data_IF_492472683384
#
_entry.id   IF_492472683384
#
_cell.length_a   1.000
_cell.length_b   1.000
_cell.length_c   1.000
_cell.angle_alpha   90.00
_cell.angle_beta   90.00
_cell.angle_gamma   90.00
#
_symmetry.space_group_name_H-M   'P 1'
#
loop_
_entity.id
_entity.type
_entity.pdbx_description
1 polymer ?
#
# COMPACT_ATOMS: atom_id res chain seq x y z
N UNK A 1 4.95 18.49 -15.62
CA UNK A 1 3.46 18.35 -15.21
C UNK A 1 2.47 16.45 -15.87
N UNK A 2 2.46 16.93 -17.41
CA UNK A 2 1.95 15.36 -17.85
C UNK A 2 3.01 14.24 -17.78
N UNK A 3 3.84 13.94 -18.40
CA UNK A 3 4.71 13.10 -17.77
C UNK A 3 5.03 12.24 -16.48
N UNK A 4 4.92 13.69 -15.80
CA UNK A 4 4.91 13.42 -13.91
C UNK A 4 3.82 12.14 -13.38
N UNK A 5 2.52 13.16 -14.08
CA UNK A 5 1.27 11.76 -13.76
C UNK A 5 1.10 10.80 -14.46
N UNK A 6 1.45 10.76 -15.77
CA UNK A 6 1.64 8.98 -15.89
C UNK A 6 2.21 8.33 -15.29
N UNK A 7 4.50 8.58 -14.90
CA UNK A 7 5.37 7.90 -14.06
C UNK A 7 4.20 8.20 -12.78
N UNK A 8 3.22 8.38 -11.97
CA UNK A 8 2.68 8.03 -11.10
C UNK A 8 1.74 7.19 -11.41
N UNK A 9 1.01 7.23 -12.35
CA UNK A 9 0.04 6.42 -12.49
C UNK A 9 0.70 4.76 -13.21
N UNK A 10 1.68 4.65 -13.22
CA UNK A 10 2.73 3.62 -14.12
C UNK A 10 3.27 3.08 -12.34
N UNK A 11 3.70 3.73 -11.69
CA UNK A 11 3.87 3.30 -10.23
C UNK A 11 2.63 2.76 -9.66
N UNK A 12 1.79 3.22 -9.12
CA UNK A 12 0.37 2.77 -8.49
C UNK A 12 -0.14 1.61 -8.83
N UNK A 13 0.09 1.58 -10.77
CA UNK A 13 -0.18 0.31 -11.22
C UNK A 13 1.07 -0.64 -10.61
N UNK A 14 2.05 -0.71 -10.89
CA UNK A 14 3.09 -1.78 -10.89
C UNK A 14 3.02 -2.07 -9.58
N UNK A 15 3.12 -1.13 -8.53
CA UNK A 15 2.53 -1.64 -7.17
C UNK A 15 1.34 -2.56 -7.03
N UNK A 16 0.01 -2.42 -7.55
CA UNK A 16 -0.70 -3.29 -7.34
C UNK A 16 -0.44 -4.49 -8.01
N UNK A 17 0.05 -4.72 -8.99
CA UNK A 17 0.47 -5.83 -9.59
C UNK A 17 1.41 -6.51 -9.01
N UNK A 18 1.91 -6.23 -8.32
CA UNK A 18 3.36 -6.62 -7.33
C UNK A 18 2.25 -7.21 -6.82
N UNK A 19 1.47 -6.63 -5.57
CA UNK A 19 0.83 -7.21 -4.35
C UNK A 19 0.14 -8.25 -5.01
N UNK A 20 -0.32 -8.90 -6.56
CA UNK A 20 -0.97 -10.37 -6.80
C UNK A 20 0.53 -11.10 -7.25
N UNK A 21 2.13 -10.65 -7.67
CA UNK A 21 2.85 -11.73 -8.23
C UNK A 21 2.95 -12.92 -7.52
N UNK A 22 3.33 -12.52 -6.12
CA UNK A 22 3.47 -14.08 -5.19
C UNK A 22 2.86 -15.34 -5.83
N UNK A 23 1.12 -14.59 -5.05
CA UNK A 23 -0.07 -15.45 -5.36
C UNK A 23 -0.05 -15.93 -6.62
N UNK A 24 0.34 -14.38 -7.29
CA UNK A 24 -0.19 -15.59 -8.92
C UNK A 24 0.96 -16.40 -9.48
N UNK A 25 1.88 -16.17 -9.46
CA UNK A 25 3.45 -16.73 -9.63
C UNK A 25 3.18 -18.42 -9.21
N UNK A 26 2.65 -18.45 -7.84
CA UNK A 26 2.24 -19.92 -6.63
C UNK A 26 0.96 -20.91 -7.64
N UNK A 27 -0.10 -19.52 -7.90
CA UNK A 27 -1.22 -20.13 -8.81
C UNK A 27 -0.55 -21.04 -10.11
N UNK A 28 0.16 -20.23 -11.32
CA UNK A 28 0.75 -20.88 -12.29
C UNK A 28 1.42 -22.00 -11.97
N UNK A 29 2.61 -21.85 -11.03
CA UNK A 29 3.05 -23.15 -10.69
C UNK A 29 1.80 -24.46 -10.35
N UNK A 30 0.87 -24.20 -9.76
CA UNK A 30 0.08 -25.13 -9.42
C UNK A 30 -0.50 -25.54 -10.41
N UNK A 31 -1.15 -24.83 -11.59
CA UNK A 31 -1.64 -25.19 -12.63
C UNK A 31 -0.75 -26.40 -13.51
N UNK A 32 1.34 -25.73 -13.91
CA UNK A 32 2.18 -26.57 -14.15
C UNK A 32 2.04 -27.73 -13.63
N UNK A 33 2.31 -28.01 -12.32
CA UNK A 33 2.59 -29.53 -11.28
C UNK A 33 1.03 -30.06 -11.38
N UNK A 34 -0.36 -29.40 -11.96
CA UNK A 34 -1.47 -30.46 -12.28
C UNK A 34 -1.62 -30.95 -13.83
N UNK A 35 -0.70 -30.57 -14.56
CA UNK A 35 -0.86 -30.53 -16.30
C UNK A 35 0.02 -31.20 -16.47
N UNK A 36 1.54 -31.54 -15.55
CA UNK A 36 2.30 -32.54 -15.34
C UNK A 36 1.73 -33.91 -14.71
N UNK A 37 1.26 -34.17 -13.85
CA UNK A 37 0.54 -35.11 -13.65
C UNK A 37 -0.76 -35.27 -14.14
N UNK A 38 -1.32 -34.35 -14.57
CA UNK A 38 -2.71 -35.31 -15.74
C UNK A 38 -3.55 -36.29 -15.02
N UNK A 39 -4.09 -36.16 -13.68
CA UNK A 39 -4.83 -37.16 -12.73
C UNK A 39 -6.07 -37.25 -12.94
N UNK A 40 -6.91 -35.94 -13.35
CA UNK A 40 -7.81 -35.97 -13.23
C UNK A 40 -8.62 -34.09 -14.25
N UNK A 41 -9.73 -33.97 -13.93
CA UNK A 41 -10.23 -32.39 -13.76
C UNK A 41 -9.29 -31.56 -13.03
N UNK A 42 -9.43 -30.31 -13.77
CA UNK A 42 -8.05 -29.14 -12.32
C UNK A 42 -9.01 -29.18 -10.66
N UNK A 43 -8.74 -29.43 -9.54
CA UNK A 43 -9.33 -28.95 -8.73
C UNK A 43 -9.79 -27.81 -8.91
N UNK A 44 -10.96 -27.40 -8.23
CA UNK A 44 -11.92 -26.52 -8.06
C UNK A 44 -10.93 -25.01 -7.58
N UNK A 45 -10.39 -24.92 -6.84
CA UNK A 45 -9.36 -24.11 -6.45
C UNK A 45 -7.86 -23.82 -7.47
N UNK A 46 -7.75 -23.98 -8.28
CA UNK A 46 -7.19 -23.76 -9.74
C UNK A 46 -8.00 -22.94 -10.83
N UNK A 47 -9.39 -23.86 -10.85
CA UNK A 47 -10.38 -22.42 -11.63
C UNK A 47 -10.74 -21.36 -10.72
N UNK A 48 -11.37 -21.28 -9.46
CA UNK A 48 -11.39 -20.38 -8.46
C UNK A 48 -10.17 -19.09 -8.28
N UNK A 49 -8.91 -19.64 -8.87
CA UNK A 49 -7.86 -18.61 -8.78
C UNK A 49 -7.32 -18.05 -10.03
N UNK A 50 -8.47 -18.37 -11.49
CA UNK A 50 -8.03 -17.71 -12.35
C UNK A 50 -8.67 -16.55 -12.17
N UNK A 51 -9.94 -16.94 -11.56
CA UNK A 51 -11.17 -15.67 -11.42
C UNK A 51 -10.44 -14.69 -10.55
N UNK A 52 -10.06 -15.13 -9.57
CA UNK A 52 -9.19 -14.18 -8.27
C UNK A 52 -7.97 -13.48 -9.11
N UNK A 53 -6.93 -14.53 -9.45
CA UNK A 53 -5.80 -13.78 -9.45
C UNK A 53 -5.53 -13.19 -11.38
N UNK A 54 -5.71 -14.45 -12.14
CA UNK A 54 -5.55 -14.06 -13.44
C UNK A 54 -5.91 -12.96 -13.91
N UNK A 55 -7.43 -13.17 -14.04
CA UNK A 55 -8.50 -12.00 -14.80
C UNK A 55 -8.28 -10.54 -14.24
N UNK A 56 -7.84 -10.14 -12.74
CA UNK A 56 -7.35 -9.07 -12.29
C UNK A 56 -5.96 -8.77 -12.81
N UNK A 57 -5.16 -9.56 -12.84
CA UNK A 57 -3.50 -9.49 -13.21
C UNK A 57 -3.62 -8.99 -15.03
N UNK A 58 -4.50 -9.45 -15.63
CA UNK A 58 -4.85 -9.10 -17.08
C UNK A 58 -4.83 -7.86 -17.14
N UNK A 59 -5.78 -7.68 -16.44
CA UNK A 59 -6.49 -5.74 -16.61
C UNK A 59 -5.12 -4.93 -16.19
N UNK A 60 -4.41 -5.43 -15.19
CA UNK A 60 -3.52 -4.27 -14.42
C UNK A 60 -2.30 -4.19 -15.89
N UNK A 61 -1.76 -5.51 -16.42
CA UNK A 61 -0.71 -5.87 -17.36
C UNK A 61 -0.86 -4.96 -18.33
N UNK A 62 -2.47 -5.02 -18.78
CA UNK A 62 -2.97 -3.90 -20.02
C UNK A 62 -3.08 -2.55 -19.63
N UNK A 63 -3.29 -2.21 -18.73
CA UNK A 63 -3.08 -0.74 -18.11
C UNK A 63 -1.72 -0.42 -18.07
N UNK A 64 -1.08 -1.03 -17.21
CA UNK A 64 0.59 -1.21 -17.85
C UNK A 64 1.19 -0.92 -18.85
N UNK A 65 0.65 -2.07 -19.78
CA UNK A 65 1.03 -2.05 -21.01
C UNK A 65 1.36 -0.52 -21.92
N UNK A 66 -0.42 -0.03 -21.64
CA UNK A 66 -1.08 0.77 -22.81
C UNK A 66 -0.26 2.30 -21.54
N UNK A 67 0.03 2.67 -20.53
CA UNK A 67 0.32 3.69 -19.59
C UNK A 67 2.28 3.93 -19.93
N UNK A 68 2.28 3.05 -20.37
CA UNK A 68 3.99 3.02 -20.51
C UNK A 68 4.14 3.22 -21.93
N UNK A 69 3.33 2.54 -23.09
CA UNK A 69 3.34 3.40 -24.63
C UNK A 69 2.91 5.16 -24.28
N UNK A 70 1.91 5.31 -23.16
CA UNK A 70 1.95 7.05 -23.45
C UNK A 70 2.89 7.59 -23.14
N UNK A 71 3.38 6.78 -21.70
CA UNK A 71 4.19 7.67 -21.52
C UNK A 71 5.54 8.03 -22.53
N UNK A 72 6.10 6.78 -23.17
CA UNK A 72 7.25 7.01 -24.16
C UNK A 72 6.68 7.70 -25.37
N UNK A 73 4.96 7.82 -25.89
CA UNK A 73 4.44 9.00 -26.70
C UNK A 73 5.06 10.34 -26.42
N UNK A 74 4.71 10.10 -25.11
CA UNK A 74 4.38 11.70 -24.38
C UNK A 74 6.31 12.37 -24.11
N UNK A 75 6.72 11.66 -23.75
CA UNK A 75 8.05 11.89 -23.60
C UNK A 75 8.95 12.17 -25.07
N UNK A 76 8.02 11.78 -26.49
CA UNK A 76 8.76 11.77 -28.03
C UNK A 76 9.82 10.96 -27.99
N UNK A 77 9.90 9.32 -27.52
CA UNK A 77 11.24 8.26 -27.74
C UNK A 77 10.57 7.66 -28.23
N UNK A 78 10.72 7.39 -29.87
CA UNK A 78 9.78 6.78 -31.07
C UNK A 78 11.16 5.35 -30.44
N UNK A 79 12.20 5.22 -30.45
CA UNK A 79 12.90 4.37 -30.63
C UNK A 79 12.61 3.30 -29.27
N UNK A 80 12.93 3.74 -28.32
CA UNK A 80 12.49 3.31 -26.92
C UNK A 80 10.85 3.02 -27.39
N UNK A 81 9.89 3.40 -27.96
CA UNK A 81 8.73 2.84 -28.45
C UNK A 81 8.49 1.50 -28.99
N UNK A 82 9.34 1.99 -30.39
CA UNK A 82 9.86 0.77 -31.35
C UNK A 82 10.31 -0.70 -30.51
N UNK A 83 11.06 -0.79 -29.38
CA UNK A 83 11.65 -1.43 -28.15
C UNK A 83 10.79 -1.94 -27.32
N UNK A 84 9.82 -1.36 -27.01
CA UNK A 84 9.11 -1.51 -25.97
C UNK A 84 8.06 -2.89 -27.07
N UNK A 85 7.37 -2.05 -28.02
CA UNK A 85 6.65 -3.18 -29.12
C UNK A 85 7.51 -4.26 -29.26
N UNK A 86 8.77 -3.89 -29.70
CA UNK A 86 9.12 -5.13 -29.94
C UNK A 86 9.29 -6.65 -29.11
N UNK A 87 9.35 -6.18 -27.34
CA UNK A 87 10.09 -6.79 -26.37
C UNK A 87 8.68 -7.41 -26.01
N UNK A 88 7.39 -6.44 -25.55
CA UNK A 88 6.15 -7.05 -24.89
C UNK A 88 5.50 -7.41 -26.42
N UNK A 89 5.03 -7.10 -27.23
CA UNK A 89 4.13 -7.44 -28.17
C UNK A 89 3.30 -6.59 -28.86
N UNK A 90 2.89 -6.62 -29.92
CA UNK A 90 1.54 -5.46 -30.39
C UNK A 90 0.97 -6.88 -31.31
N UNK A 91 -0.06 -7.03 -31.26
CA UNK A 91 -1.10 -6.77 -30.03
C UNK A 91 -0.58 -7.27 -28.60
N UNK A 92 0.11 -6.70 -27.45
CA UNK A 92 -0.24 -6.92 -26.19
C UNK A 92 -0.95 -8.51 -26.10
N UNK A 93 -0.04 -9.92 -25.59
CA UNK A 93 -1.19 -10.60 -24.92
C UNK A 93 -1.15 -10.43 -23.53
N UNK A 94 -2.31 -9.76 -22.30
CA UNK A 94 -2.31 -10.02 -21.37
C UNK A 94 -2.73 -11.04 -20.55
N UNK A 95 -2.85 -11.98 -20.83
CA UNK A 95 -2.87 -13.52 -20.75
C UNK A 95 -1.61 -13.87 -20.60
N UNK A 96 -1.07 -14.27 -21.47
CA UNK A 96 0.87 -14.62 -21.62
C UNK A 96 1.41 -13.55 -20.60
N UNK A 97 0.91 -12.78 -20.60
CA UNK A 97 1.51 -11.68 -19.07
C UNK A 97 1.06 -12.12 -17.78
N UNK A 98 0.01 -13.01 -17.36
CA UNK A 98 -0.12 -13.31 -16.06
C UNK A 98 0.54 -14.61 -16.44
N UNK A 99 0.60 -15.55 -16.93
CA UNK A 99 0.85 -16.89 -17.05
C UNK A 99 2.41 -17.23 -17.27
N UNK A 100 3.12 -16.54 -17.75
CA UNK A 100 4.73 -16.75 -17.68
C UNK A 100 5.14 -16.31 -16.59
N UNK A 101 5.48 -17.32 -15.77
CA UNK A 101 6.53 -17.27 -14.47
C UNK A 101 7.66 -17.93 -14.94
N UNK A 102 8.70 -17.46 -13.60
CA UNK A 102 9.94 -18.45 -13.56
C UNK A 102 10.46 -18.22 -11.96
N UNK A 103 11.76 -19.17 -11.77
CA UNK A 103 11.78 -19.27 -10.80
C UNK A 103 13.34 -18.88 -10.62
N UNK A 104 13.78 -17.58 -9.35
CA UNK A 104 15.03 -17.68 -9.29
C UNK A 104 15.95 -18.54 -8.44
N UNK A 105 16.26 -19.57 -9.21
CA UNK A 105 17.10 -20.54 -8.87
C UNK A 105 18.21 -19.96 -7.79
N UNK A 106 18.97 -18.95 -8.54
CA UNK A 106 20.33 -18.56 -7.69
C UNK A 106 19.57 -17.76 -6.86
N UNK A 107 18.49 -17.11 -6.07
CA UNK A 107 18.20 -16.36 -5.70
C UNK A 107 17.83 -16.60 -3.82
N UNK A 108 16.36 -16.05 -3.89
CA UNK A 108 15.37 -17.10 -2.74
C UNK A 108 14.57 -18.01 -3.32
N UNK A 109 14.34 -18.63 -4.22
CA UNK A 109 13.76 -19.85 -5.04
C UNK A 109 12.33 -19.64 -5.12
N UNK A 110 12.36 -17.92 -4.97
CA UNK A 110 10.91 -17.73 -4.81
C UNK A 110 9.80 -17.82 -6.32
N UNK A 111 8.98 -18.00 -6.85
CA UNK A 111 8.15 -17.76 -8.57
C UNK A 111 8.11 -16.59 -8.49
N UNK A 112 8.10 -16.05 -9.68
CA UNK A 112 8.13 -14.70 -9.62
C UNK A 112 7.20 -14.48 -11.25
N UNK A 113 6.77 -13.15 -11.86
CA UNK A 113 6.16 -13.16 -13.20
C UNK A 113 7.02 -12.54 -13.85
N UNK A 114 7.27 -12.86 -15.46
CA UNK A 114 8.28 -12.70 -16.05
C UNK A 114 7.98 -11.01 -16.86
N UNK A 115 6.26 -10.97 -16.99
CA UNK A 115 6.38 -9.56 -17.05
C UNK A 115 6.88 -8.80 -16.46
N UNK A 116 6.18 -8.87 -14.94
CA UNK A 116 6.72 -7.84 -14.52
C UNK A 116 8.33 -7.42 -14.32
N UNK A 117 9.57 -8.90 -14.04
CA UNK A 117 10.70 -8.28 -13.95
C UNK A 117 11.08 -7.84 -15.61
N UNK A 118 10.64 -7.99 -16.69
CA UNK A 118 11.23 -7.71 -17.83
C UNK A 118 10.61 -5.85 -18.19
N UNK A 119 9.33 -5.63 -17.78
CA UNK A 119 8.80 -3.92 -17.54
C UNK A 119 9.40 -3.39 -16.61
N UNK A 120 9.89 -4.16 -15.09
CA UNK A 120 10.72 -3.26 -14.38
C UNK A 120 12.15 -2.64 -14.98
N UNK A 121 12.61 -4.03 -15.46
CA UNK A 121 14.25 -3.85 -16.73
C UNK A 121 13.93 -2.42 -17.39
N UNK A 122 12.73 -2.60 -18.67
CA UNK A 122 12.78 -1.92 -19.17
C UNK A 122 12.20 -0.33 -19.04
N UNK A 123 11.61 -0.13 -18.07
CA UNK A 123 11.48 1.23 -17.19
C UNK A 123 12.18 1.40 -15.86
N UNK A 124 13.81 0.95 -15.93
CA UNK A 124 14.48 1.33 -14.86
C UNK A 124 15.74 2.41 -15.43
N UNK A 125 15.88 2.38 -16.83
CA UNK A 125 16.72 3.77 -17.64
C UNK A 125 15.91 4.84 -17.71
N UNK A 126 14.91 4.56 -17.78
CA UNK A 126 13.79 6.23 -18.03
C UNK A 126 13.18 6.70 -16.32
N UNK A 127 14.01 6.30 -15.47
CA UNK A 127 13.95 6.68 -14.04
C UNK A 127 12.52 6.63 -13.54
N UNK A 128 11.71 5.53 -14.08
CA UNK A 128 10.56 5.11 -13.40
C UNK A 128 10.39 4.59 -11.89
N UNK A 129 11.26 4.07 -12.04
CA UNK A 129 11.71 3.20 -10.80
C UNK A 129 12.65 4.09 -9.93
N UNK A 130 12.88 4.57 -10.19
CA UNK A 130 14.57 5.28 -9.14
C UNK A 130 14.04 6.81 -8.52
N UNK A 131 13.07 6.70 -8.75
CA UNK A 131 11.60 7.32 -7.64
C UNK A 131 11.60 5.90 -6.58
N UNK A 132 12.50 5.27 -5.94
CA UNK A 132 12.84 4.02 -5.47
C UNK A 132 12.57 4.74 -3.81
N UNK A 133 12.58 5.56 -3.33
CA UNK A 133 12.14 6.42 -2.37
C UNK A 133 10.61 6.05 -2.39
N UNK A 134 9.74 6.78 -3.58
CA UNK A 134 8.51 6.46 -3.84
C UNK A 134 7.57 5.41 -3.68
N UNK A 135 8.06 4.40 -4.76
CA UNK A 135 7.73 3.19 -4.52
C UNK A 135 7.57 2.16 -3.55
N UNK A 136 9.14 2.17 -2.75
CA UNK A 136 9.46 1.51 -1.67
C UNK A 136 8.16 2.05 -0.52
N UNK A 137 8.17 3.95 -0.78
CA UNK A 137 7.45 4.21 0.27
C UNK A 137 5.91 3.64 0.13
N UNK A 138 5.35 3.79 -1.42
CA UNK A 138 4.41 3.25 -0.90
C UNK A 138 3.83 2.07 -1.02
N UNK A 139 4.72 1.09 -1.06
CA UNK A 139 4.70 -0.52 -0.42
C UNK A 139 4.55 -0.05 0.99
N UNK A 140 5.51 0.79 1.33
CA UNK A 140 5.66 0.58 3.12
C UNK A 140 4.08 1.13 3.95
N UNK A 141 3.62 2.61 2.88
CA UNK A 141 2.50 2.82 3.53
C UNK A 141 1.37 1.42 3.61
N UNK A 142 1.01 0.94 1.90
CA UNK A 142 0.36 -0.33 2.69
C UNK A 142 0.47 -1.33 3.54
N UNK A 143 1.93 -1.61 3.89
CA UNK A 143 2.61 -2.65 4.87
C UNK A 143 2.01 -1.65 6.32
N UNK A 144 2.19 -0.14 6.52
CA UNK A 144 1.32 0.49 7.71
C UNK A 144 -0.22 0.56 7.33
N UNK A 145 -0.57 0.75 6.26
CA UNK A 145 -2.23 0.73 6.73
C UNK A 145 -2.82 -1.08 7.04
N UNK A 146 -2.06 -1.57 6.86
CA UNK A 146 -2.58 -3.11 6.97
C UNK A 146 -2.23 -3.66 8.59
N UNK A 147 -1.29 -2.86 9.16
CA UNK A 147 -0.49 -2.96 10.47
C UNK A 147 -1.94 -2.02 11.23
N UNK A 148 -2.04 -1.01 10.98
CA UNK A 148 -3.08 0.22 11.63
C UNK A 148 -4.16 -0.18 11.26
N UNK A 149 -4.70 -0.90 10.47
CA UNK A 149 -6.46 -1.66 10.45
C UNK A 149 -6.42 -2.69 11.27
N UNK A 150 -5.38 -3.51 11.61
CA UNK A 150 -5.44 -4.60 12.13
C UNK A 150 -5.03 -4.64 13.95
N UNK A 151 -4.54 -2.91 14.35
CA UNK A 151 -4.84 -2.60 15.43
C UNK A 151 -5.42 -3.76 16.36
N UNK A 152 -6.67 -3.61 16.20
CA UNK A 152 -7.65 -4.46 17.67
C UNK A 152 -6.81 -6.18 17.21
N UNK A 153 -6.81 -6.78 16.42
CA UNK A 153 -6.06 -8.14 16.38
C UNK A 153 -4.79 -8.37 17.04
N UNK A 154 -3.55 -6.99 16.98
CA UNK A 154 -2.30 -6.74 17.42
C UNK A 154 -2.74 -7.11 18.86
N UNK A 155 -3.26 -6.03 19.68
CA UNK A 155 -3.44 -5.85 20.90
C UNK A 155 -3.97 -6.71 21.90
N UNK A 156 -5.37 -7.91 20.95
CA UNK A 156 -5.54 -8.86 21.37
C UNK A 156 -4.34 -10.06 21.14
N UNK A 157 -3.71 -10.12 20.60
CA UNK A 157 -2.47 -10.98 20.48
C UNK A 157 -1.38 -10.78 21.26
N UNK A 158 -1.11 -9.60 21.85
CA UNK A 158 0.01 -8.96 22.91
C UNK A 158 -0.91 -9.50 24.14
N UNK A 159 -1.90 -9.71 24.29
CA UNK A 159 -2.72 -10.16 25.39
C UNK A 159 -2.74 -8.76 26.40
N UNK A 160 -2.86 -8.02 26.37
CA UNK A 160 -3.02 -6.38 26.57
C UNK A 160 -4.62 -5.68 26.77
N UNK A 161 -4.64 -4.80 27.82
CA UNK A 161 -6.28 -4.20 27.68
C UNK A 161 -6.18 -3.08 27.75
N UNK A 162 -5.63 -2.06 27.02
CA UNK A 162 -5.52 -0.92 26.87
C UNK A 162 -6.99 0.12 27.07
N UNK A 163 -6.76 1.08 28.09
CA UNK A 163 -7.76 1.47 28.61
C UNK A 163 -7.46 3.45 28.16
N UNK A 164 -6.21 3.33 27.37
CA UNK A 164 -6.17 4.74 26.78
C UNK A 164 -5.28 4.95 25.31
N UNK A 165 -5.00 6.14 25.26
CA UNK A 165 -4.20 6.17 23.89
C UNK A 165 -3.01 6.03 23.76
N UNK A 166 -2.31 5.93 24.89
CA UNK A 166 -0.54 5.59 25.31
C UNK A 166 -0.77 4.10 25.30
N UNK A 167 -1.43 3.34 25.89
CA UNK A 167 -1.85 1.95 25.99
C UNK A 167 -2.05 1.60 24.46
N UNK A 168 -2.48 1.59 23.80
CA UNK A 168 -3.05 1.44 22.16
C UNK A 168 -1.68 1.51 21.22
N UNK A 169 -1.03 2.67 21.26
CA UNK A 169 0.27 3.04 20.37
C UNK A 169 1.05 2.22 20.94
N UNK A 170 1.44 2.11 22.22
CA UNK A 170 2.85 1.39 22.52
C UNK A 170 2.95 0.05 22.04
N UNK A 171 1.32 -0.80 21.88
CA UNK A 171 1.48 -1.55 21.24
C UNK A 171 1.95 -2.08 20.04
N UNK A 172 1.32 -1.10 19.28
CA UNK A 172 1.08 -1.09 17.69
C UNK A 172 2.88 -0.41 17.64
N UNK A 173 2.90 0.46 17.84
CA UNK A 173 4.50 1.15 17.91
C UNK A 173 5.51 -0.11 18.21
N UNK A 174 5.32 -1.27 18.59
CA UNK A 174 6.49 -2.10 18.83
C UNK A 174 6.24 -3.54 17.85
N UNK A 175 5.40 -3.21 16.91
CA UNK A 175 4.84 -3.97 16.09
C UNK A 175 5.64 -3.01 14.65
N UNK A 176 5.52 -1.86 14.58
CA UNK A 176 5.68 -1.13 13.22
C UNK A 176 7.77 -0.74 13.46
N UNK A 177 7.92 -0.72 14.49
CA UNK A 177 9.18 -0.78 15.21
C UNK A 177 10.08 -1.99 14.41
N UNK A 178 9.68 -3.33 14.24
CA UNK A 178 9.57 -4.07 13.42
C UNK A 178 10.17 -3.73 11.81
N UNK A 179 9.06 -3.27 11.36
CA UNK A 179 9.29 -2.90 10.04
C UNK A 179 9.76 -1.46 9.64
N UNK A 180 9.78 -1.00 10.61
CA UNK A 180 9.99 0.68 10.13
C UNK A 180 11.13 0.76 11.47
N UNK A 181 12.33 0.82 11.29
CA UNK A 181 13.24 0.85 12.21
C UNK A 181 13.50 2.37 12.44
N UNK A 182 12.88 3.21 11.08
CA UNK A 182 13.22 4.76 11.99
C UNK A 182 12.39 5.13 12.97
N UNK A 183 11.06 4.27 13.50
CA UNK A 183 9.89 4.60 14.44
C UNK A 183 10.74 4.79 15.55
N UNK A 184 11.80 3.57 15.98
CA UNK A 184 12.11 3.66 17.02
C UNK A 184 13.01 5.17 17.46
N UNK A 185 13.08 6.10 17.10
CA UNK A 185 13.87 7.31 17.36
C UNK A 185 13.45 8.69 16.24
N UNK A 186 12.08 8.88 16.22
CA UNK A 186 12.05 9.86 15.46
C UNK A 186 12.72 11.09 15.61
N UNK A 187 13.20 11.20 14.11
CA UNK A 187 14.37 12.63 14.20
C UNK A 187 13.70 13.87 14.41
N UNK A 188 13.01 14.29 14.30
CA UNK A 188 12.08 16.22 14.93
C UNK A 188 10.94 15.52 15.62
N UNK A 189 10.29 16.43 16.18
CA UNK A 189 8.99 17.06 16.64
C UNK A 189 8.58 18.26 15.69
N UNK A 190 7.19 18.53 15.44
CA UNK A 190 7.03 19.56 14.59
C UNK A 190 7.08 20.89 15.46
N UNK A 191 8.28 22.04 15.31
CA UNK A 191 8.39 23.08 15.42
C UNK A 191 7.27 24.00 15.09
N UNK A 192 6.42 24.47 15.74
CA UNK A 192 5.92 26.14 15.35
C UNK A 192 5.87 26.93 16.01
N UNK A 193 6.39 27.82 15.77
CA UNK A 193 7.29 29.55 16.83
C UNK A 193 6.85 29.33 18.40
N UNK A 194 5.64 28.83 18.85
CA UNK A 194 5.76 28.52 20.47
C UNK A 194 4.69 27.45 20.51
N UNK A 195 4.90 26.31 19.53
CA UNK A 195 4.28 25.10 20.34
C UNK A 195 5.01 23.90 19.44
N UNK A 196 5.05 22.72 20.31
CA UNK A 196 6.12 21.59 19.70
C UNK A 196 4.66 20.41 19.60
N UNK A 197 4.70 20.30 18.61
CA UNK A 197 3.58 19.03 18.47
C UNK A 197 4.29 17.64 18.15
N UNK A 198 3.78 16.63 19.14
CA UNK A 198 4.29 15.33 19.29
C UNK A 198 3.16 14.73 18.58
N UNK A 199 3.18 13.71 17.84
CA UNK A 199 2.65 12.60 16.99
C UNK A 199 2.91 11.63 18.21
N UNK A 200 1.93 10.51 18.00
CA UNK A 200 2.19 9.04 18.85
C UNK A 200 3.44 8.11 18.36
N UNK A 201 3.36 7.99 16.74
CA UNK A 201 4.35 7.62 15.93
C UNK A 201 4.51 8.70 14.79
N UNK A 202 5.73 8.21 14.40
CA UNK A 202 6.96 8.96 13.36
C UNK A 202 7.44 8.12 12.78
N UNK A 203 7.29 7.78 11.39
CA UNK A 203 8.03 6.98 10.29
C UNK A 203 8.40 7.99 9.77
N UNK A 204 9.93 8.39 9.84
CA UNK A 204 10.23 9.51 8.35
C UNK A 204 10.08 8.51 7.37
N UNK A 205 10.87 7.27 7.20
CA UNK A 205 11.55 6.55 5.71
C UNK A 205 9.82 6.32 5.00
N UNK A 206 8.50 7.19 5.14
CA UNK A 206 7.44 7.08 4.76
C UNK A 206 6.95 8.91 5.05
N UNK A 207 7.70 9.21 5.58
CA UNK A 207 7.09 10.70 5.53
C UNK A 207 5.88 11.16 6.07
N UNK A 208 5.46 9.68 7.15
CA UNK A 208 4.14 9.48 7.98
C UNK A 208 4.07 9.82 9.56
N UNK A 209 3.16 10.50 9.83
CA UNK A 209 2.67 10.48 11.68
C UNK A 209 1.92 9.91 11.59
N UNK A 210 1.27 9.64 12.46
CA UNK A 210 0.04 8.96 13.20
C UNK A 210 -0.39 9.34 14.77
N UNK A 211 -1.35 9.34 14.33
CA UNK A 211 -1.83 9.79 15.87
C UNK A 211 -3.15 8.76 16.43
N UNK A 212 -2.97 8.11 17.61
CA UNK A 212 -3.97 7.40 18.12
C UNK A 212 -4.95 7.75 18.72
N UNK A 213 -6.46 8.13 19.06
CA UNK A 213 -7.04 8.54 19.45
C UNK A 213 -8.49 7.10 20.40
N UNK A 214 -7.99 7.22 21.82
CA UNK A 214 -9.23 6.36 22.24
C UNK A 214 -10.33 7.04 22.75
N UNK A 215 -11.22 5.79 22.69
CA UNK A 215 -12.85 6.33 22.95
C UNK A 215 -13.53 5.32 23.92
N UNK A 216 -13.77 5.25 24.73
CA UNK A 216 -15.24 4.43 25.24
C UNK A 216 -16.56 4.57 25.05
N UNK A 217 -17.19 5.56 24.28
CA UNK A 217 -18.57 6.32 24.31
C UNK A 217 -18.52 6.75 23.48
N UNK A 218 -19.63 6.72 22.75
CA UNK A 218 -19.83 7.73 21.12
C UNK A 218 -19.47 9.80 21.42
N UNK A 219 -19.49 9.89 22.88
CA UNK A 219 -19.39 10.95 23.02
C UNK A 219 -17.92 11.79 23.17
N UNK A 220 -17.27 10.66 23.42
CA UNK A 220 -16.02 10.56 23.68
C UNK A 220 -15.25 10.93 21.87
N UNK A 221 -15.89 10.19 21.41
CA UNK A 221 -15.32 9.61 20.22
C UNK A 221 -15.62 10.58 19.33
N UNK A 222 -17.04 11.78 19.27
CA UNK A 222 -17.27 13.15 18.91
C UNK A 222 -16.34 14.12 18.63
N UNK A 223 -15.98 13.87 20.58
CA UNK A 223 -14.49 15.02 21.19
C UNK A 223 -13.70 14.59 20.39
N UNK A 224 -12.86 13.46 20.25
CA UNK A 224 -11.43 12.79 20.12
C UNK A 224 -11.54 13.25 18.23
N UNK A 225 -12.46 13.63 17.58
CA UNK A 225 -12.48 13.89 16.13
C UNK A 225 -12.46 15.08 15.80
N UNK A 226 -13.25 15.60 16.93
CA UNK A 226 -13.04 17.17 16.86
C UNK A 226 -11.34 17.66 17.10
N UNK A 227 -10.72 16.97 18.27
CA UNK A 227 -9.36 17.62 18.59
C UNK A 227 -8.27 17.14 17.39
N UNK A 228 -8.23 15.90 16.62
CA UNK A 228 -7.86 16.46 14.94
C UNK A 228 -8.17 17.43 14.56
N UNK A 229 -8.92 18.37 14.26
CA UNK A 229 -9.23 19.65 13.56
C UNK A 229 -7.98 20.33 14.10
N UNK A 230 -7.64 20.45 15.53
CA UNK A 230 -6.44 21.05 16.14
C UNK A 230 -5.09 20.79 15.55
N UNK A 231 -4.90 19.12 15.59
CA UNK A 231 -3.83 18.71 15.32
C UNK A 231 -3.70 19.07 13.55
N UNK A 232 -4.13 18.89 13.08
CA UNK A 232 -4.50 19.45 11.38
C UNK A 232 -3.71 20.96 11.22
N UNK A 233 -4.05 22.00 12.12
CA UNK A 233 -3.54 23.24 12.03
C UNK A 233 -2.23 23.26 12.30
N UNK A 234 -2.24 22.48 13.20
CA UNK A 234 -0.64 22.02 13.94
C UNK A 234 0.06 21.35 13.23
N UNK A 235 0.07 20.48 12.55
CA UNK A 235 0.70 19.66 11.58
C UNK A 235 0.95 20.13 10.18
N UNK A 236 0.10 21.07 9.71
CA UNK A 236 0.09 22.46 8.30
C UNK A 236 1.40 22.70 7.42
N UNK A 237 2.29 22.69 6.84
CA UNK A 237 3.11 23.01 6.32
C UNK A 237 5.20 22.27 6.79
N UNK A 238 4.61 21.44 7.72
CA UNK A 238 6.21 20.37 7.65
C UNK A 238 6.75 20.24 6.13
N UNK A 239 7.96 20.04 6.09
CA UNK A 239 8.74 19.40 4.77
C UNK A 239 8.78 17.90 4.90
N UNK A 240 9.06 17.55 5.87
CA UNK A 240 9.57 16.14 6.29
C UNK A 240 8.48 15.17 6.22
N UNK A 241 7.05 15.68 6.55
CA UNK A 241 5.96 15.08 6.74
C UNK A 241 4.97 15.46 6.21
N UNK A 242 4.37 14.65 5.48
CA UNK A 242 3.41 15.09 4.00
C UNK A 242 2.19 13.91 4.13
N UNK A 243 2.26 12.61 4.92
CA UNK A 243 0.68 11.81 5.32
C UNK A 243 0.77 11.65 6.31
N UNK A 244 -0.68 11.93 6.71
CA UNK A 244 -0.88 12.05 8.44
C UNK A 244 -2.21 10.41 8.29
N UNK A 245 -1.84 9.84 9.66
CA UNK A 245 -3.46 9.21 9.65
C UNK A 245 -3.77 8.95 11.53
N UNK A 246 -4.61 9.65 11.04
CA UNK A 246 -5.70 9.70 12.39
C UNK A 246 -6.28 7.93 13.07
N UNK A 247 -5.88 7.09 14.33
CA UNK A 247 -6.52 6.29 14.32
C UNK A 247 -7.29 5.89 15.76
N UNK A 248 -8.73 5.96 15.31
CA UNK A 248 -9.79 5.79 16.42
C UNK A 248 -9.95 4.06 17.18
N UNK A 249 -9.44 4.15 18.22
CA UNK A 249 -9.74 2.42 18.80
C UNK A 249 -10.59 2.87 19.45
N UNK A 250 -11.95 1.81 19.52
CA UNK A 250 -12.84 1.74 20.38
C UNK A 250 -13.37 0.60 20.87
N UNK A 251 -14.18 0.89 21.97
CA UNK A 251 -14.16 -0.34 23.15
C UNK A 251 -15.52 -0.92 22.36
N UNK A 252 -16.21 -0.27 22.06
CA UNK A 252 -16.89 -1.09 21.08
C UNK A 252 -17.33 -0.19 19.67
N UNK A 253 -18.53 -0.84 18.75
CA UNK A 253 -18.71 -0.72 17.66
C UNK A 253 -19.83 0.57 18.15
N UNK A 254 -20.06 1.66 18.04
CA UNK A 254 -21.08 2.48 17.87
C UNK A 254 -21.49 3.50 16.78
N UNK A 255 -20.67 3.33 15.33
CA UNK A 255 -20.83 3.78 14.41
C UNK A 255 -21.48 2.91 13.34
N UNK A 256 -20.19 2.29 13.44
CA UNK A 256 -20.12 0.85 12.12
C UNK A 256 -19.04 2.01 11.27
N UNK A 257 -17.96 1.38 10.25
CA UNK A 257 -17.22 2.02 9.39
C UNK A 257 -17.60 2.73 8.27
N UNK A 258 -18.69 2.77 7.57
CA UNK A 258 -19.35 3.32 6.54
C UNK A 258 -19.61 5.04 7.13
N UNK A 259 -20.41 5.03 8.37
CA UNK A 259 -20.77 6.11 9.28
C UNK A 259 -19.44 6.95 9.16
N UNK A 260 -18.36 6.57 9.72
CA UNK A 260 -17.43 7.22 10.70
C UNK A 260 -16.54 7.61 9.04
N UNK A 261 -16.67 6.88 8.11
CA UNK A 261 -16.03 7.05 6.61
C UNK A 261 -17.07 8.72 6.10
N UNK A 262 -18.49 8.19 6.01
CA UNK A 262 -19.06 9.89 5.82
C UNK A 262 -18.56 10.78 6.92
N UNK A 263 -18.74 10.80 7.81
CA UNK A 263 -18.23 12.02 8.93
C UNK A 263 -16.88 12.38 8.98
N UNK A 264 -16.31 11.63 8.50
CA UNK A 264 -15.10 11.79 8.15
C UNK A 264 -15.02 12.89 6.91
N UNK A 265 -15.66 12.68 6.01
CA UNK A 265 -15.72 13.15 4.73
C UNK A 265 -16.07 14.72 5.09
N UNK A 266 -17.21 14.46 5.65
CA UNK A 266 -17.92 15.75 6.24
C UNK A 266 -17.40 17.05 6.93
N UNK A 267 -15.96 16.11 7.76
CA UNK A 267 -15.50 17.23 8.08
C UNK A 267 -13.91 17.99 7.26
N UNK A 268 -13.92 17.65 6.33
CA UNK A 268 -12.98 18.61 5.65
C UNK A 268 -12.01 18.04 5.59
N UNK A 269 -11.09 17.37 6.11
CA UNK A 269 -9.84 16.94 6.61
C UNK A 269 -9.14 17.37 5.17
N UNK A 270 -7.65 17.64 5.05
CA UNK A 270 -7.20 17.03 3.85
C UNK A 270 -6.75 16.50 3.27
N UNK A 271 -6.70 15.89 1.97
CA UNK A 271 -6.40 14.54 1.51
C UNK A 271 -5.74 13.82 1.81
N UNK A 272 -4.24 14.58 2.62
CA UNK A 272 -3.21 13.50 3.22
C UNK A 272 -3.57 13.44 4.42
N UNK A 273 -4.72 13.28 5.40
CA UNK A 273 -5.39 12.83 6.25
C UNK A 273 -6.23 11.77 6.24
N UNK A 274 -5.95 10.55 7.00
CA UNK A 274 -7.04 9.63 6.83
C UNK A 274 -7.48 9.05 8.05
N UNK A 275 -8.40 9.10 8.24
CA UNK A 275 -8.59 8.40 9.41
C UNK A 275 -9.49 6.80 9.40
N UNK A 276 -8.89 6.38 10.50
CA UNK A 276 -8.97 4.58 10.55
C UNK A 276 -10.01 4.51 12.01
N UNK A 277 -10.70 4.15 11.74
CA UNK A 277 -11.93 3.43 12.75
C UNK A 277 -11.72 1.96 12.78
N UNK A 278 -11.40 1.93 14.33
CA UNK A 278 -10.65 0.05 14.86
C UNK A 278 -11.48 -0.25 15.92
N UNK A 279 -12.76 -1.73 16.06
CA UNK A 279 -13.11 -1.41 16.71
C UNK A 279 -12.42 -2.94 17.65
N UNK A 280 -12.24 -2.77 19.02
CA UNK A 280 -11.21 -3.72 19.90
C UNK A 280 -11.76 -3.58 20.87
N UNK A 281 -11.30 -4.31 22.24
CA UNK A 281 -12.04 -4.65 23.17
C UNK A 281 -10.60 -4.99 24.04
#
# INVERSE_FOLDING_TARGET
MKADRIRMQILELLSQAEAYEGRLAYHQLGWAEWDAARNAAPPDWLIEGDDALVKPFESLAERLYLSTIRLLETEALPVYLRQFLARFGEPFNANQAATVYDIDVLGDGEPYIVFLAQLREFLAPLDVLNRSSHYLRFAGIKYLETVLNNTASIIQKSGENPTSETGVYQVVRNVLEAFFPSAISPKSNFLKTAQEYKPDILIPELSTAIEYKYAKDEAKLKATIAQISDDVKGYTGDIDYDLFYAVFYVTSDFWGKEKFDLIWKEKGFPENWRGIYVVGK
#
